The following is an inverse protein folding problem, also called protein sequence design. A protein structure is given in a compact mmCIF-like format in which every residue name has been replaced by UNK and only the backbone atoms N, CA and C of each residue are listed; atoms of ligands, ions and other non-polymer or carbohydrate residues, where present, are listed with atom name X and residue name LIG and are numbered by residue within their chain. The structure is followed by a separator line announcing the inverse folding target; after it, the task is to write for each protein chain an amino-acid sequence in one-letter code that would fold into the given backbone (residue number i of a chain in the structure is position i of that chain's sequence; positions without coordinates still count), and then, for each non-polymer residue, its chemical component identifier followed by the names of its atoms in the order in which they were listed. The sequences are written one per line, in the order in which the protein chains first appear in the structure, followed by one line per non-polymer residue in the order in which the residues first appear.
data_IF_290844000295
#
_entry.id   IF_290844000295
#
_cell.length_a   1.000
_cell.length_b   1.000
_cell.length_c   1.000
_cell.angle_alpha   90.00
_cell.angle_beta   90.00
_cell.angle_gamma   90.00
#
_symmetry.space_group_name_H-M   'P 1'
#
loop_
_entity.id
_entity.type
_entity.pdbx_description
1 polymer ?
#
# COMPACT_ATOMS: atom_id res chain seq x y z
N UNK A 1 30.05 -26.01 12.57
CA UNK A 1 28.60 -25.96 12.52
C UNK A 1 27.98 -25.23 11.79
N UNK A 2 27.31 -25.14 10.87
CA UNK A 2 26.62 -23.83 10.36
C UNK A 2 25.57 -23.24 10.38
N UNK A 3 25.96 -22.14 11.62
CA UNK A 3 24.91 -21.10 12.01
C UNK A 3 24.06 -20.53 11.04
N UNK A 4 23.54 -21.58 10.30
CA UNK A 4 22.29 -21.44 9.48
C UNK A 4 20.89 -21.76 10.62
N UNK A 5 19.93 -20.51 10.50
CA UNK A 5 18.60 -20.72 11.25
C UNK A 5 17.78 -21.48 10.55
N UNK A 6 17.39 -21.87 8.89
CA UNK A 6 16.69 -21.97 8.17
C UNK A 6 17.57 -23.09 7.51
N UNK A 7 16.14 -24.20 7.34
CA UNK A 7 16.59 -25.47 6.44
C UNK A 7 16.43 -25.04 4.68
N UNK A 8 16.82 -24.88 3.84
CA UNK A 8 16.12 -24.97 2.44
C UNK A 8 14.71 -25.00 2.18
N UNK A 9 14.31 -26.20 2.47
CA UNK A 9 12.80 -26.55 2.46
C UNK A 9 11.79 -25.21 3.46
N UNK A 10 12.43 -24.64 4.30
CA UNK A 10 12.00 -23.76 5.39
C UNK A 10 11.68 -22.49 4.24
N UNK A 11 13.41 -22.11 3.32
CA UNK A 11 13.31 -21.07 2.73
C UNK A 11 12.42 -20.84 1.46
N UNK A 12 11.91 -22.05 1.15
CA UNK A 12 11.36 -22.44 0.02
C UNK A 12 9.96 -22.10 0.51
N UNK A 13 9.40 -22.71 1.73
CA UNK A 13 8.18 -22.13 2.02
C UNK A 13 8.14 -20.89 2.31
N UNK A 14 8.88 -20.41 2.53
CA UNK A 14 8.64 -18.82 3.26
C UNK A 14 8.80 -17.94 2.04
N UNK A 15 9.51 -18.88 0.83
CA UNK A 15 9.11 -17.72 -0.42
C UNK A 15 7.78 -18.19 -1.17
N UNK A 16 7.27 -18.60 -0.39
CA UNK A 16 6.00 -19.23 -1.28
C UNK A 16 4.78 -18.58 -0.49
N UNK A 17 3.82 -17.68 -1.23
CA UNK A 17 2.48 -16.90 -0.92
C UNK A 17 2.13 -17.62 -0.30
N UNK A 18 1.18 -17.45 0.66
CA UNK A 18 0.46 -17.96 1.25
C UNK A 18 -1.30 -18.95 0.58
N UNK A 19 -1.23 -17.64 -0.29
CA UNK A 19 -3.02 -18.48 -1.25
C UNK A 19 -1.75 -19.53 -2.12
N UNK A 20 -0.52 -19.85 -2.88
CA UNK A 20 0.06 -20.83 -3.17
C UNK A 20 0.35 -22.01 -2.19
N UNK A 21 0.29 -22.01 -1.31
CA UNK A 21 0.59 -22.64 0.10
C UNK A 21 -0.88 -23.42 0.30
N UNK A 22 -1.46 -22.48 0.70
CA UNK A 22 -3.21 -23.07 0.72
C UNK A 22 -3.36 -24.17 -0.32
N UNK A 23 -3.23 -23.42 -1.95
CA UNK A 23 -3.59 -23.98 -3.39
C UNK A 23 -3.10 -25.17 -3.10
N UNK A 24 -1.92 -25.49 -3.51
CA UNK A 24 -1.32 -26.93 -3.26
C UNK A 24 -1.72 -27.93 -1.75
N UNK A 25 -2.03 -27.29 -0.84
CA UNK A 25 -2.59 -28.60 -0.18
C UNK A 25 -3.80 -28.73 -0.55
N UNK A 26 -4.56 -27.97 -0.70
CA UNK A 26 -5.83 -28.00 -1.54
C UNK A 26 -5.70 -29.06 -2.39
N UNK A 27 -4.71 -28.94 -3.86
CA UNK A 27 -4.12 -29.93 -4.53
C UNK A 27 -4.00 -31.09 -4.12
N UNK A 28 -3.13 -31.75 -3.30
CA UNK A 28 -3.04 -32.86 -2.23
C UNK A 28 -3.95 -33.61 -1.63
N UNK A 29 -5.21 -32.77 -1.78
CA UNK A 29 -6.41 -33.12 -0.49
C UNK A 29 -6.04 -32.93 1.00
N UNK A 30 -5.05 -32.24 1.08
CA UNK A 30 -4.28 -31.69 2.45
C UNK A 30 -6.06 -30.70 2.61
N UNK A 31 -7.14 -31.09 2.85
CA UNK A 31 -8.38 -29.88 3.20
C UNK A 31 -7.97 -29.00 4.60
N UNK A 32 -7.36 -29.74 5.65
CA UNK A 32 -7.24 -28.77 7.13
C UNK A 32 -6.17 -27.66 7.08
N UNK A 33 -4.95 -28.52 6.17
CA UNK A 33 -3.61 -27.48 5.75
C UNK A 33 -4.05 -26.47 4.77
N UNK A 34 -5.24 -25.97 3.96
CA UNK A 34 -5.94 -25.11 2.95
C UNK A 34 -6.53 -24.12 3.66
N UNK A 35 -7.15 -24.99 4.38
CA UNK A 35 -8.02 -24.22 5.27
C UNK A 35 -7.57 -23.14 6.30
N UNK A 36 -6.38 -24.30 7.25
CA UNK A 36 -5.43 -23.11 8.27
C UNK A 36 -4.73 -22.25 7.82
N UNK A 37 -3.92 -22.16 6.90
CA UNK A 37 -3.04 -21.27 6.13
C UNK A 37 -4.31 -19.91 5.43
N UNK A 38 -5.52 -20.79 4.77
CA UNK A 38 -6.09 -19.56 4.94
C UNK A 38 -7.00 -18.80 5.96
N UNK A 39 -7.17 -19.22 6.94
CA UNK A 39 -7.94 -18.57 7.89
C UNK A 39 -6.71 -17.97 8.61
N UNK A 40 -5.19 -18.10 9.14
CA UNK A 40 -4.33 -17.38 9.41
C UNK A 40 -3.67 -16.63 8.34
N UNK A 41 -4.44 -16.37 7.37
CA UNK A 41 -3.92 -15.48 6.19
C UNK A 41 -4.81 -14.53 6.05
N UNK A 42 -5.58 -14.10 6.68
CA UNK A 42 -6.89 -13.56 7.06
C UNK A 42 -6.26 -12.16 7.68
N UNK A 43 -6.19 -10.86 6.80
CA UNK A 43 -6.05 -9.52 7.34
C UNK A 43 -4.61 -9.25 7.43
N UNK A 44 -3.97 -10.00 7.14
CA UNK A 44 -2.17 -10.24 7.06
C UNK A 44 -1.72 -8.58 6.43
N UNK A 45 -2.71 -8.50 5.59
CA UNK A 45 -2.23 -7.05 4.52
C UNK A 45 -2.29 -6.03 5.78
N UNK A 46 -3.07 -6.01 6.66
CA UNK A 46 -3.30 -4.81 7.61
C UNK A 46 -2.01 -4.04 7.78
N UNK A 47 -1.16 -4.83 7.91
CA UNK A 47 0.61 -3.99 8.61
C UNK A 47 1.12 -3.21 7.35
N UNK A 48 0.99 -3.54 6.45
CA UNK A 48 0.93 -2.91 5.28
C UNK A 48 0.33 -1.85 4.89
N UNK A 49 -1.00 -1.17 5.10
CA UNK A 49 -1.76 -1.04 4.93
C UNK A 49 -2.35 0.78 5.94
N UNK A 50 -1.90 0.09 7.24
CA UNK A 50 -1.62 0.81 7.77
C UNK A 50 -0.16 1.71 8.15
N UNK A 51 1.12 1.14 7.70
CA UNK A 51 1.69 1.65 7.28
C UNK A 51 1.97 2.86 6.09
N UNK A 52 1.26 2.36 5.14
CA UNK A 52 0.27 3.51 4.38
C UNK A 52 -0.26 4.08 4.35
N UNK A 53 -1.10 4.00 5.37
CA UNK A 53 -2.24 5.23 6.39
C UNK A 53 -1.26 6.55 6.88
N UNK A 54 -0.54 5.45 7.36
CA UNK A 54 0.48 6.68 8.58
C UNK A 54 0.91 7.47 7.41
N UNK A 55 1.65 6.70 6.86
CA UNK A 55 2.78 7.85 5.70
C UNK A 55 2.49 9.10 5.70
N UNK A 56 1.16 8.15 4.28
CA UNK A 56 0.35 9.57 3.62
C UNK A 56 -0.43 10.54 4.49
N UNK A 57 -0.76 10.38 5.87
CA UNK A 57 -1.82 11.19 6.79
C UNK A 57 -0.70 12.02 7.51
N UNK A 58 0.94 11.74 7.30
CA UNK A 58 1.78 12.26 8.17
C UNK A 58 2.09 13.47 7.17
N UNK A 59 2.33 12.84 5.96
CA UNK A 59 3.03 13.73 4.90
C UNK A 59 2.19 14.80 4.77
N UNK A 60 0.85 14.34 4.46
CA UNK A 60 0.12 15.63 4.31
C UNK A 60 0.14 16.49 5.51
N UNK A 61 -0.05 16.26 6.81
CA UNK A 61 0.28 17.16 7.90
C UNK A 61 1.72 17.84 8.13
N UNK A 62 3.16 17.08 7.22
CA UNK A 62 3.92 17.76 6.97
C UNK A 62 4.13 18.78 6.16
N UNK A 63 3.22 18.75 4.76
CA UNK A 63 2.75 19.52 4.32
C UNK A 63 2.01 20.90 4.59
N UNK A 64 1.06 20.62 5.30
CA UNK A 64 0.05 21.60 6.00
C UNK A 64 1.03 22.86 7.12
N UNK A 65 2.25 22.15 8.17
CA UNK A 65 3.03 22.64 8.96
C UNK A 65 4.12 23.62 8.31
N UNK A 66 4.76 22.83 7.48
CA UNK A 66 5.82 23.67 6.93
C UNK A 66 5.44 24.52 5.64
N UNK A 67 4.40 23.95 4.82
CA UNK A 67 4.13 25.00 3.61
C UNK A 67 2.65 26.07 3.36
N UNK A 68 2.07 25.76 4.57
CA UNK A 68 0.76 25.58 5.54
C UNK A 68 -0.54 25.50 4.59
N UNK A 69 -1.53 25.84 4.80
CA UNK A 69 -3.14 25.08 4.05
C UNK A 69 -3.39 25.22 2.80
N UNK A 70 -2.73 26.49 1.86
CA UNK A 70 -2.86 26.90 1.17
C UNK A 70 -1.98 25.40 -0.14
N UNK A 71 -0.68 24.97 0.46
CA UNK A 71 0.06 24.19 0.26
C UNK A 71 -0.54 23.12 0.23
N UNK A 72 -1.32 22.51 1.13
CA UNK A 72 -1.95 21.23 1.13
C UNK A 72 -3.45 21.27 0.41
N UNK A 73 -4.28 22.14 0.15
CA UNK A 73 -4.99 22.31 -1.11
C UNK A 73 -4.25 22.50 -2.47
N UNK A 74 -3.27 22.37 -2.84
CA UNK A 74 -2.41 22.66 -4.39
C UNK A 74 -1.69 21.16 -4.38
N UNK A 75 -1.60 20.34 -3.05
CA UNK A 75 -0.83 19.27 -3.00
C UNK A 75 -1.53 17.66 -3.96
N UNK A 76 -3.17 18.05 -3.04
CA UNK A 76 -3.94 17.02 -3.32
C UNK A 76 -4.08 16.83 -4.16
N UNK A 77 -4.86 17.49 -5.04
CA UNK A 77 -5.45 17.65 -6.48
C UNK A 77 -4.31 17.31 -7.71
N UNK A 78 -2.99 17.77 -7.14
CA UNK A 78 -1.88 17.74 -8.13
C UNK A 78 -1.09 15.93 -7.77
N UNK A 79 -1.60 15.00 -6.63
CA UNK A 79 -0.83 13.78 -6.66
C UNK A 79 -2.09 12.87 -7.36
N UNK A 80 -3.26 13.16 -6.65
CA UNK A 80 -4.58 12.09 -7.27
C UNK A 80 -4.82 12.52 -8.77
N UNK A 81 -4.29 13.77 -9.16
CA UNK A 81 -4.50 13.28 -11.02
C UNK A 81 -3.49 12.35 -11.38
N UNK A 82 -2.71 12.12 -10.91
CA UNK A 82 -1.73 11.21 -11.76
C UNK A 82 -2.57 9.66 -11.64
N UNK A 83 -3.08 9.82 -10.42
CA UNK A 83 -3.23 8.10 -9.81
C UNK A 83 -5.37 7.78 -10.36
N UNK A 84 -6.12 8.72 -10.01
CA UNK A 84 -7.27 8.20 -9.83
C UNK A 84 -7.73 8.29 -10.82
N UNK A 85 -7.33 8.85 -11.99
CA UNK A 85 -7.98 8.99 -13.41
C UNK A 85 -8.39 7.65 -13.98
N UNK A 86 -7.38 6.42 -14.08
CA UNK A 86 -8.01 4.88 -14.94
C UNK A 86 -9.39 4.50 -14.23
N UNK A 87 -9.09 4.68 -12.50
CA UNK A 87 -10.44 4.41 -11.61
C UNK A 87 -11.87 4.92 -12.12
N UNK A 88 -11.44 6.25 -12.46
CA UNK A 88 -12.62 7.10 -12.53
C UNK A 88 -13.24 6.56 -13.98
N UNK A 89 -12.84 6.46 -14.96
CA UNK A 89 -13.18 5.98 -16.44
C UNK A 89 -13.65 4.40 -16.62
N UNK A 90 -13.69 3.82 -15.34
CA UNK A 90 -14.55 2.52 -15.34
C UNK A 90 -16.10 2.97 -15.44
N UNK A 91 -16.18 4.25 -14.83
CA UNK A 91 -17.84 4.76 -14.42
C UNK A 91 -18.28 5.97 -16.03
N UNK A 92 -16.92 5.94 -16.90
CA UNK A 92 -17.57 7.14 -17.61
C UNK A 92 -18.84 6.72 -18.36
N UNK A 93 -18.88 5.66 -18.29
CA UNK A 93 -20.42 5.15 -18.95
C UNK A 93 -21.56 5.04 -18.14
N UNK A 94 -20.97 5.21 -16.83
CA UNK A 94 -22.33 5.17 -16.14
C UNK A 94 -21.85 3.34 -15.08
N UNK A 95 -22.54 3.04 -14.84
CA UNK A 95 -22.56 1.54 -13.24
C UNK A 95 -22.24 0.82 -14.04
N UNK A 96 -21.31 -0.15 -13.74
CA UNK A 96 -20.99 -1.71 -14.33
C UNK A 96 -20.65 -2.68 -13.00
N UNK A 97 -21.20 -3.90 -13.33
CA UNK A 97 -20.64 -4.76 -12.34
C UNK A 97 -19.26 -4.68 -11.92
N UNK A 98 -18.44 -4.50 -13.04
CA UNK A 98 -16.98 -4.87 -12.64
C UNK A 98 -16.43 -3.79 -11.82
N UNK A 99 -17.00 -2.03 -12.22
CA UNK A 99 -16.82 -1.49 -11.74
C UNK A 99 -16.81 -1.13 -10.12
N UNK A 100 -18.03 -1.64 -10.01
CA UNK A 100 -18.45 -1.79 -8.05
C UNK A 100 -17.97 -3.17 -7.49
N UNK A 101 -17.32 -3.95 -8.20
CA UNK A 101 -16.80 -5.24 -7.66
C UNK A 101 -15.69 -4.76 -7.41
N UNK A 102 -14.78 -3.92 -8.19
CA UNK A 102 -13.29 -3.31 -7.92
C UNK A 102 -13.11 -2.25 -7.13
N UNK A 103 -14.08 -1.42 -6.35
CA UNK A 103 -14.70 -0.77 -5.70
C UNK A 103 -14.94 -1.37 -4.40
N UNK A 104 -15.52 -2.55 -4.49
CA UNK A 104 -15.81 -3.03 -3.06
C UNK A 104 -14.69 -3.91 -2.37
N UNK A 105 -13.67 -4.11 -3.31
CA UNK A 105 -12.44 -4.92 -3.29
C UNK A 105 -11.04 -3.76 -2.71
N UNK A 106 -11.57 -2.53 -3.47
CA UNK A 106 -10.51 -1.04 -2.69
C UNK A 106 -11.12 -1.15 -0.75
N UNK A 107 -12.25 -0.89 -1.14
CA UNK A 107 -13.00 -0.68 0.27
C UNK A 107 -12.74 -1.98 1.23
N UNK A 108 -13.12 -3.18 1.03
CA UNK A 108 -13.07 -4.09 1.86
C UNK A 108 -11.24 -4.40 2.15
N UNK A 109 -10.39 -4.18 1.15
CA UNK A 109 -8.64 -4.37 1.43
C UNK A 109 -8.42 -3.26 2.64
N UNK A 110 -8.91 -1.98 2.38
CA UNK A 110 -8.70 -0.59 3.69
C UNK A 110 -9.39 -1.41 4.68
N UNK A 111 -10.55 -1.50 4.64
CA UNK A 111 -11.65 -1.27 5.67
C UNK A 111 -11.71 -2.92 6.59
N UNK A 112 -11.29 -3.69 6.04
CA UNK A 112 -11.74 -5.00 6.09
C UNK A 112 -13.18 -5.35 6.11
N UNK A 113 -13.83 -6.46 6.55
CA UNK A 113 -14.72 -6.93 5.95
C UNK A 113 -15.90 -5.20 5.73
N UNK A 114 -16.56 -6.03 4.48
CA UNK A 114 -17.54 -4.46 4.57
C UNK A 114 -18.95 -4.64 5.74
N UNK A 115 -19.13 -3.87 6.98
CA UNK A 115 -20.35 -4.00 7.05
C UNK A 115 -21.92 -4.05 6.68
N UNK A 116 -21.54 -3.84 5.49
CA UNK A 116 -22.61 -4.04 4.53
C UNK A 116 -22.63 -4.11 2.62
N UNK A 117 -23.06 -4.47 1.77
CA UNK A 117 -22.90 -4.06 0.70
C UNK A 117 -24.70 -4.30 0.54
N UNK A 118 -25.58 -2.85 0.43
CA UNK A 118 -26.48 -3.09 -0.08
C UNK A 118 -26.85 -2.16 -1.38
N UNK A 119 -28.07 -3.12 -1.68
CA UNK A 119 -28.09 -2.90 -3.32
C UNK A 119 -30.44 -2.82 -3.17
N UNK A 120 -30.54 -1.52 -3.82
CA UNK A 120 -31.83 -1.36 -4.23
C UNK A 120 -32.19 -1.10 -6.07
N UNK A 121 -33.20 -0.57 -6.55
CA UNK A 121 -33.67 -0.40 -8.05
C UNK A 121 -32.56 0.72 -8.54
N UNK A 122 -32.02 1.59 -7.30
CA UNK A 122 -31.61 2.81 -7.44
C UNK A 122 -30.22 3.38 -7.39
N UNK A 123 -29.43 2.49 -6.62
CA UNK A 123 -28.29 2.72 -5.90
C UNK A 123 -27.64 1.67 -5.47
N UNK A 124 -26.17 1.42 -5.07
CA UNK A 124 -25.67 0.75 -4.44
C UNK A 124 -25.24 1.28 -3.04
N UNK A 125 -24.74 0.71 -1.99
CA UNK A 125 -24.21 1.54 -0.91
C UNK A 125 -23.26 0.62 0.15
N UNK A 126 -21.87 0.98 -0.30
CA UNK A 126 -20.96 0.13 0.51
C UNK A 126 -20.80 0.93 1.43
N UNK A 127 -20.66 -0.54 3.09
CA UNK A 127 -20.46 0.52 4.44
C UNK A 127 -19.28 -0.11 4.67
N UNK A 128 -18.58 1.04 4.90
CA UNK A 128 -17.14 0.23 5.56
C UNK A 128 -17.09 1.08 7.13
N UNK A 129 -16.97 -0.39 8.24
CA UNK A 129 -16.69 0.38 9.38
C UNK A 129 -15.51 1.14 9.97
N UNK A 130 -14.24 0.68 9.38
CA UNK A 130 -12.33 0.86 9.80
C UNK A 130 -12.08 1.50 8.72
N UNK A 131 -12.55 2.27 7.99
CA UNK A 131 -11.82 3.02 6.26
C UNK A 131 -11.01 3.99 7.37
N UNK A 132 -9.76 4.14 6.31
CA UNK A 132 -8.44 5.05 6.16
C UNK A 132 -8.69 6.24 6.89
N UNK A 133 -9.97 7.19 7.02
CA UNK A 133 -10.17 8.54 7.10
C UNK A 133 -10.99 8.44 8.37
N UNK A 134 -11.22 7.33 9.28
CA UNK A 134 -11.49 7.10 11.03
C UNK A 134 -10.27 5.96 11.45
N UNK A 135 -9.79 5.98 10.63
CA UNK A 135 -8.56 5.04 11.58
C UNK A 135 -7.43 6.97 11.36
N UNK A 136 -7.30 7.27 10.15
CA UNK A 136 -6.17 8.35 10.51
C UNK A 136 -7.27 9.78 11.40
N UNK A 137 -8.43 9.89 11.75
CA UNK A 137 -8.54 10.16 13.14
C UNK A 137 -7.53 10.55 14.58
N UNK A 138 -7.45 9.15 14.62
CA UNK A 138 -6.66 9.38 15.80
C UNK A 138 -5.28 9.18 15.21
N UNK A 139 -4.75 9.73 14.57
CA UNK A 139 -3.80 10.55 14.14
C UNK A 139 -3.03 12.11 15.02
N UNK A 140 -2.81 12.06 15.40
CA UNK A 140 -2.89 14.16 15.77
C UNK A 140 -2.04 14.28 14.71
N UNK A 141 -2.42 15.95 15.18
CA UNK A 141 -1.60 16.99 14.10
C UNK A 141 -1.51 16.76 13.15
N UNK A 142 -2.46 16.18 12.09
CA UNK A 142 -2.37 15.96 10.88
C UNK A 142 -3.83 16.55 10.45
N UNK A 143 -4.06 16.88 9.23
CA UNK A 143 -5.07 17.35 8.77
C UNK A 143 -6.11 16.09 8.31
N UNK A 144 -7.17 16.34 8.09
CA UNK A 144 -8.85 15.56 7.98
C UNK A 144 -8.68 15.04 6.56
N UNK A 145 -8.28 13.56 6.25
CA UNK A 145 -7.79 12.60 5.24
C UNK A 145 -8.89 12.71 4.61
N UNK A 146 -10.38 13.10 4.96
CA UNK A 146 -11.47 13.11 3.93
C UNK A 146 -11.46 14.10 2.59
N UNK A 147 -10.11 14.92 3.30
CA UNK A 147 -10.03 16.46 1.91
C UNK A 147 -9.78 15.30 0.54
N UNK A 148 -8.81 14.05 0.82
CA UNK A 148 -8.73 12.88 -0.41
C UNK A 148 -10.13 12.95 -1.17
N UNK A 149 -11.12 12.13 -0.52
CA UNK A 149 -11.73 11.42 -0.53
C UNK A 149 -13.01 12.62 -1.48
N UNK A 150 -12.83 13.72 -0.85
CA UNK A 150 -13.87 14.96 -1.26
C UNK A 150 -13.15 15.68 -3.12
N UNK A 151 -11.65 15.71 -2.70
CA UNK A 151 -11.23 15.97 -4.09
C UNK A 151 -11.24 14.62 -4.96
N UNK A 152 -11.03 13.03 -4.77
CA UNK A 152 -11.56 12.32 -5.93
C UNK A 152 -13.14 12.40 -6.72
N UNK A 153 -14.09 13.01 -5.71
CA UNK A 153 -15.55 13.38 -6.00
C UNK A 153 -14.81 14.72 -7.06
N UNK A 154 -14.47 15.66 -7.18
CA UNK A 154 -13.97 16.52 -7.35
C UNK A 154 -13.28 16.22 -8.81
N UNK A 155 -12.78 15.34 -9.16
CA UNK A 155 -11.79 15.24 -9.93
C UNK A 155 -12.53 13.82 -11.19
N UNK A 156 -13.43 13.21 -10.31
CA UNK A 156 -14.90 12.32 -11.31
C UNK A 156 -15.75 13.49 -11.90
N UNK A 157 -16.22 14.40 -11.63
CA UNK A 157 -16.85 15.70 -11.85
C UNK A 157 -16.38 16.43 -12.87
N UNK A 158 -14.65 16.97 -12.76
CA UNK A 158 -14.18 17.30 -14.04
C UNK A 158 -13.75 16.36 -15.20
N UNK A 159 -13.78 15.38 -14.90
CA UNK A 159 -13.58 14.49 -16.17
C UNK A 159 -14.70 13.53 -16.69
N UNK A 160 -15.74 13.05 -15.22
CA UNK A 160 -16.78 12.69 -16.31
C UNK A 160 -18.29 13.28 -16.12
N UNK A 161 -18.22 14.50 -15.58
CA UNK A 161 -19.15 15.42 -15.47
C UNK A 161 -20.56 15.14 -14.26
N UNK A 162 -20.01 14.04 -13.28
CA UNK A 162 -20.62 13.63 -12.34
C UNK A 162 -19.58 12.74 -11.11
N UNK A 163 -19.48 12.73 -10.04
CA UNK A 163 -19.30 11.58 -9.08
C UNK A 163 -19.32 10.62 -8.75
N UNK A 164 -19.01 9.67 -9.45
CA UNK A 164 -20.10 7.94 -9.84
C UNK A 164 -20.06 7.43 -8.56
N UNK A 165 -19.18 7.67 -7.43
CA UNK A 165 -19.58 7.38 -5.94
C UNK A 165 -19.43 8.48 -5.35
N UNK A 166 -20.27 8.60 -4.01
CA UNK A 166 -20.45 9.99 -3.20
C UNK A 166 -20.20 9.52 -1.60
N UNK A 167 -18.77 9.94 -1.29
CA UNK A 167 -18.52 9.45 0.24
C UNK A 167 -19.46 10.31 1.00
N UNK A 168 -20.07 9.49 1.76
CA UNK A 168 -20.89 10.05 3.35
C UNK A 168 -20.93 9.58 4.72
N UNK A 169 -20.94 10.39 5.58
CA UNK A 169 -20.43 9.97 7.20
C UNK A 169 -19.16 9.52 7.20
N UNK A 170 -18.68 8.47 8.00
CA UNK A 170 -17.32 7.71 8.43
C UNK A 170 -16.41 9.22 9.35
N UNK A 171 -17.12 9.89 10.09
CA UNK A 171 -16.60 10.61 10.75
C UNK A 171 -16.91 10.05 12.52
N UNK A 172 -16.31 10.50 13.81
CA UNK A 172 -16.58 10.28 14.84
C UNK A 172 -17.09 8.91 15.29
N UNK A 173 -16.08 8.04 14.61
CA UNK A 173 -16.67 6.37 14.55
C UNK A 173 -17.80 6.20 13.91
N UNK A 174 -18.97 6.74 13.33
CA UNK A 174 -20.02 6.48 12.54
C UNK A 174 -18.89 5.62 10.91
N UNK A 175 -19.27 4.88 10.55
CA UNK A 175 -18.91 3.97 9.30
C UNK A 175 -19.30 4.62 7.94
N UNK A 176 -17.90 4.49 7.09
CA UNK A 176 -18.17 5.19 6.03
C UNK A 176 -19.08 4.93 4.82
N UNK A 177 -20.50 5.37 4.43
CA UNK A 177 -21.11 4.76 3.46
C UNK A 177 -21.02 5.86 2.32
N UNK A 178 -20.59 4.59 0.97
CA UNK A 178 -20.09 4.88 -0.15
C UNK A 178 -21.41 4.62 -0.96
N UNK A 179 -21.99 5.59 -1.74
CA UNK A 179 -23.29 5.51 -2.40
C UNK A 179 -22.74 5.53 -3.75
N UNK A 180 -23.45 4.89 -4.83
CA UNK A 180 -22.79 4.64 -6.09
C UNK A 180 -24.14 4.77 -6.22
N UNK A 181 -25.33 5.57 -7.44
CA UNK A 181 -26.24 5.97 -8.08
C UNK A 181 -26.11 5.19 -9.44
N UNK A 182 -27.45 4.90 -9.31
CA UNK A 182 -27.34 3.74 -10.83
C UNK A 182 -27.73 4.20 -12.28
N UNK A 183 -28.24 5.59 -11.97
CA UNK A 183 -28.56 6.77 -12.52
C UNK A 183 -28.02 7.98 -12.02
N UNK A 184 -26.88 8.11 -13.08
CA UNK A 184 -26.09 9.18 -12.71
C UNK A 184 -26.87 11.04 -12.55
N UNK A 185 -27.97 10.89 -12.96
CA UNK A 185 -28.22 11.85 -12.72
C UNK A 185 -29.29 12.31 -11.57
N UNK A 186 -29.13 10.95 -10.57
CA UNK A 186 -29.88 10.86 -9.09
C UNK A 186 -28.76 11.37 -8.19
N UNK A 187 -27.62 11.25 -8.71
CA UNK A 187 -26.75 12.46 -7.53
C UNK A 187 -27.57 13.62 -7.37
N UNK A 188 -27.53 13.85 -6.13
CA UNK A 188 -28.40 15.13 -5.52
C UNK A 188 -27.74 16.36 -5.95
N UNK A 189 -28.26 17.57 -6.44
CA UNK A 189 -27.95 18.71 -6.39
C UNK A 189 -26.94 19.29 -5.37
N UNK A 190 -26.91 19.06 -4.12
CA UNK A 190 -26.03 19.34 -3.14
C UNK A 190 -24.33 18.68 -2.93
N UNK A 191 -24.51 17.50 -3.52
CA UNK A 191 -23.38 16.66 -3.81
C UNK A 191 -22.37 17.98 -4.79
N UNK A 192 -23.18 18.53 -5.21
CA UNK A 192 -22.11 19.17 -6.36
C UNK A 192 -21.90 20.49 -6.01
N UNK A 193 -22.67 21.31 -5.15
CA UNK A 193 -22.78 22.57 -4.69
C UNK A 193 -21.58 21.96 -3.33
N UNK A 194 -21.53 21.16 -2.52
CA UNK A 194 -20.36 20.87 -1.78
C UNK A 194 -18.88 20.91 -2.54
N UNK A 195 -19.09 20.32 -3.47
CA UNK A 195 -17.87 20.29 -4.14
C UNK A 195 -17.50 21.35 -4.97
N UNK A 196 -18.11 22.65 -5.07
CA UNK A 196 -18.43 23.61 -5.91
C UNK A 196 -18.28 23.89 -7.63
N UNK A 197 -18.37 22.63 -7.93
CA UNK A 197 -18.56 22.39 -8.97
C UNK A 197 -19.69 22.43 -9.80
N UNK A 198 -19.63 22.79 -11.51
CA UNK A 198 -21.05 22.72 -12.17
C UNK A 198 -21.50 21.45 -12.42
N UNK A 199 -23.33 21.31 -11.95
CA UNK A 199 -23.84 20.26 -12.33
C UNK A 199 -24.07 19.98 -13.90
N UNK A 200 -23.39 19.85 -14.74
CA UNK A 200 -23.69 19.94 -16.00
C UNK A 200 -24.41 18.89 -16.55
N UNK A 201 -25.96 18.50 -16.75
CA UNK A 201 -26.77 17.78 -16.93
C UNK A 201 -26.66 17.12 -18.26
N UNK A 202 -26.68 18.13 -19.09
CA UNK A 202 -26.43 17.03 -20.71
C UNK A 202 -25.17 16.50 -20.55
N UNK A 203 -24.16 16.91 -19.89
CA UNK A 203 -22.70 15.98 -20.15
C UNK A 203 -23.10 14.40 -18.96
N UNK A 204 -23.49 14.83 -17.56
CA UNK A 204 -24.21 13.56 -16.80
C UNK A 204 -25.22 12.37 -17.67
N UNK A 205 -26.00 13.33 -18.39
CA UNK A 205 -27.59 12.20 -18.98
C UNK A 205 -26.42 11.31 -20.04
N UNK A 206 -25.22 11.56 -20.38
CA UNK A 206 -24.54 10.54 -21.66
C UNK A 206 -23.92 9.46 -21.06
N UNK A 207 -24.14 9.39 -19.72
CA UNK A 207 -23.57 8.05 -19.00
C UNK A 207 -25.43 6.83 -19.29
N UNK A 208 -25.46 5.78 -18.82
CA UNK A 208 -25.84 4.68 -19.03
C UNK A 208 -26.70 4.71 -17.70
N UNK A 209 -27.92 5.29 -17.93
CA UNK A 209 -29.20 4.74 -16.76
C UNK A 209 -29.31 3.13 -16.04
N UNK A 210 -29.05 2.38 -15.57
CA UNK A 210 -29.22 1.46 -14.93
C UNK A 210 -29.95 0.92 -13.68
N UNK A 211 -30.71 2.11 -13.34
CA UNK A 211 -32.12 2.11 -12.29
C UNK A 211 -33.20 1.04 -12.98
N UNK A 212 -33.88 0.63 -11.76
CA UNK A 212 -34.87 -0.38 -12.07
C UNK A 212 -34.22 -1.46 -12.19
N UNK A 213 -32.94 -2.16 -12.42
CA UNK A 213 -32.49 -3.27 -12.09
C UNK A 213 -31.40 -3.53 -11.30
N UNK A 214 -31.79 -5.28 -10.44
CA UNK A 214 -30.52 -5.00 -9.76
C UNK A 214 -29.43 -6.15 -10.93
N UNK A 215 -28.47 -5.20 -9.66
CA UNK A 215 -26.61 -5.85 -10.32
C UNK A 215 -26.91 -7.21 -9.92
N UNK A 216 -26.59 -7.27 -8.67
CA UNK A 216 -26.14 -8.25 -8.00
C UNK A 216 -27.47 -9.42 -7.12
N UNK A 217 -27.25 -10.53 -7.29
CA UNK A 217 -28.04 -11.64 -6.67
C UNK A 217 -27.57 -11.49 -5.30
N UNK A 218 -28.66 -12.11 -3.98
CA UNK A 218 -28.39 -11.94 -2.94
C UNK A 218 -26.68 -12.53 -2.22
N UNK A 219 -26.49 -13.68 -2.99
CA UNK A 219 -25.26 -14.18 -2.51
C UNK A 219 -23.96 -13.63 -3.10
N UNK A 220 -24.32 -13.00 -4.28
CA UNK A 220 -22.97 -11.52 -4.86
C UNK A 220 -22.70 -10.94 -3.69
N UNK A 221 -23.89 -10.21 -3.18
CA UNK A 221 -23.68 -8.83 -1.90
C UNK A 221 -23.18 -9.35 -1.11
N UNK A 222 -23.56 -10.69 -0.20
CA UNK A 222 -23.05 -11.25 0.97
C UNK A 222 -21.92 -11.57 0.69
N UNK A 223 -21.01 -11.94 -0.48
CA UNK A 223 -19.23 -12.29 -0.78
C UNK A 223 -18.90 -10.81 -1.29
N UNK A 224 -19.22 -9.70 -1.82
CA UNK A 224 -18.63 -8.81 -1.45
C UNK A 224 -17.80 -8.10 -0.48
N UNK A 225 -18.79 -8.12 0.80
CA UNK A 225 -18.20 -8.21 1.76
C UNK A 225 -17.05 -8.81 2.52
N UNK A 226 -16.48 -9.32 1.70
CA UNK A 226 -15.68 -10.65 2.40
C UNK A 226 -14.48 -10.34 1.62
N UNK A 227 -13.15 -11.35 2.22
CA UNK A 227 -11.91 -11.21 1.77
C UNK A 227 -11.78 -12.69 0.84
N UNK A 228 -11.10 -12.58 0.28
CA UNK A 228 -10.73 -13.95 -0.36
C UNK A 228 -10.57 -15.05 0.38
N UNK A 229 -9.84 -14.92 1.17
CA UNK A 229 -9.48 -15.76 1.96
C UNK A 229 -10.37 -16.57 3.08
N UNK A 230 -11.18 -15.49 3.91
CA UNK A 230 -12.75 -15.66 4.27
C UNK A 230 -13.94 -16.65 3.12
N UNK A 231 -13.39 -15.93 2.08
CA UNK A 231 -14.45 -16.73 1.07
C UNK A 231 -13.91 -17.70 0.97
N UNK A 232 -12.52 -18.18 0.81
CA UNK A 232 -11.24 -19.62 0.61
C UNK A 232 -12.26 -20.65 1.44
N UNK A 233 -12.00 -19.89 2.77
CA UNK A 233 -12.55 -20.97 3.60
C UNK A 233 -13.75 -21.30 4.03
N UNK A 234 -15.05 -20.39 3.80
CA UNK A 234 -16.32 -20.69 3.40
C UNK A 234 -16.38 -21.88 2.61
N UNK A 235 -15.70 -21.63 1.20
CA UNK A 235 -15.93 -23.11 -0.12
C UNK A 235 -15.19 -24.26 0.67
N UNK A 236 -14.13 -23.79 1.24
CA UNK A 236 -13.57 -25.80 1.82
C UNK A 236 -14.84 -25.76 2.46
N UNK A 237 -15.21 -25.52 3.24
CA UNK A 237 -15.87 -25.89 4.49
C UNK A 237 -17.12 -26.39 4.01
N UNK A 238 -17.95 -26.07 2.78
CA UNK A 238 -19.38 -26.15 1.48
C UNK A 238 -18.42 -27.44 0.88
N UNK A 239 -17.20 -27.87 0.79
CA UNK A 239 -17.14 -29.17 -0.24
C UNK A 239 -17.15 -28.37 -1.42
N UNK A 240 -16.92 -27.21 -2.03
CA UNK A 240 -16.72 -26.62 -2.69
C UNK A 240 -15.23 -26.23 -3.45
N UNK A 241 -14.50 -27.53 -3.56
CA UNK A 241 -13.17 -27.02 -3.57
C UNK A 241 -12.44 -26.02 -4.84
N UNK A 242 -13.45 -26.40 -6.00
CA UNK A 242 -12.80 -25.47 -7.04
C UNK A 242 -13.34 -23.86 -7.04
N UNK A 243 -14.12 -23.56 -6.32
CA UNK A 243 -14.37 -22.37 -5.54
C UNK A 243 -13.07 -21.65 -4.50
N UNK A 244 -13.15 -22.74 -3.82
CA UNK A 244 -11.89 -22.37 -2.72
C UNK A 244 -11.02 -21.90 -3.75
N UNK A 245 -10.15 -22.99 -4.56
CA UNK A 245 -9.40 -22.37 -5.68
C UNK A 245 -8.90 -21.29 -5.88
N UNK A 246 -10.02 -20.82 -6.34
CA UNK A 246 -10.63 -19.02 -7.47
C UNK A 246 -10.08 -18.56 -6.00
N UNK A 247 -10.67 -18.66 -5.07
CA UNK A 247 -10.29 -17.53 -3.82
C UNK A 247 -8.67 -17.43 -3.42
N UNK A 248 -8.08 -18.51 -3.35
CA UNK A 248 -7.01 -19.39 -2.69
C UNK A 248 -6.09 -18.25 -3.68
N UNK A 249 -6.47 -18.10 -5.11
CA UNK A 249 -5.49 -17.50 -6.42
C UNK A 249 -5.90 -16.08 -6.70
N UNK A 250 -6.75 -15.48 -6.13
CA UNK A 250 -7.60 -13.78 -6.12
C UNK A 250 -6.52 -13.44 -5.15
N UNK A 251 -6.70 -13.84 -3.79
CA UNK A 251 -5.97 -13.62 -2.40
C UNK A 251 -5.11 -13.22 -2.66
N UNK A 252 -4.33 -13.90 -3.54
CA UNK A 252 -2.54 -13.25 -3.87
C UNK A 252 -2.12 -11.87 -4.47
N UNK A 253 -3.52 -11.32 -5.57
CA UNK A 253 -3.46 -9.55 -5.95
C UNK A 253 -4.74 -9.10 -5.40
N UNK A 254 -5.90 -9.72 -4.70
CA UNK A 254 -7.08 -8.95 -4.04
C UNK A 254 -6.81 -7.59 -3.47
N UNK A 255 -5.66 -7.13 -2.71
CA UNK A 255 -5.24 -6.38 -1.99
C UNK A 255 -4.07 -5.59 -2.94
N UNK A 256 -3.75 -5.44 -4.02
CA UNK A 256 -3.02 -4.48 -4.63
C UNK A 256 -3.77 -3.14 -5.31
N UNK A 257 -4.85 -3.58 -5.64
CA UNK A 257 -5.60 -2.13 -5.36
C UNK A 257 -5.57 -1.06 -4.47
N UNK A 258 -5.80 -1.91 -3.29
CA UNK A 258 -5.78 -0.27 -2.12
C UNK A 258 -3.93 -0.20 -1.97
N UNK A 259 -3.07 -1.29 -1.92
CA UNK A 259 -1.98 -1.12 -1.75
C UNK A 259 -1.06 0.27 -2.70
N UNK A 260 -1.98 -0.09 -4.20
CA UNK A 260 -1.11 0.62 -5.17
C UNK A 260 -1.50 2.36 -5.27
N UNK A 261 -2.74 2.31 -4.88
CA UNK A 261 -3.24 3.51 -4.36
C UNK A 261 -2.35 4.21 -3.07
N UNK A 262 -2.54 3.52 -2.07
CA UNK A 262 -1.74 3.92 -0.92
C UNK A 262 -0.01 4.81 -1.56
N UNK A 263 0.42 3.81 -2.19
CA UNK A 263 1.86 3.44 -2.67
C UNK A 263 2.40 5.33 -3.69
N UNK A 264 1.29 4.96 -4.82
CA UNK A 264 1.07 6.68 -5.52
C UNK A 264 1.23 7.62 -4.68
N UNK A 265 0.23 7.53 -4.17
CA UNK A 265 -0.54 8.62 -3.26
C UNK A 265 1.12 9.43 -2.74
N UNK A 266 1.52 8.43 -1.41
CA UNK A 266 2.66 9.00 -0.88
C UNK A 266 4.30 9.03 -2.13
N UNK A 267 4.33 8.53 -2.97
CA UNK A 267 4.99 9.16 -4.45
C UNK A 267 4.74 10.54 -4.95
N UNK A 268 3.51 10.80 -5.30
CA UNK A 268 3.25 11.92 -5.46
C UNK A 268 3.01 13.02 -4.99
N UNK A 269 2.82 12.75 -3.59
CA UNK A 269 3.32 13.65 -2.55
C UNK A 269 4.75 14.25 -2.07
N UNK A 270 5.24 12.97 -2.13
CA UNK A 270 7.08 13.28 -1.95
C UNK A 270 7.27 13.90 -3.44
N UNK A 271 6.73 13.31 -4.25
CA UNK A 271 7.56 13.65 -5.69
C UNK A 271 6.87 15.87 -5.85
N UNK A 272 5.66 16.22 -5.17
CA UNK A 272 5.15 17.31 -5.11
C UNK A 272 5.50 18.00 -4.06
N UNK A 273 6.84 17.65 -3.30
CA UNK A 273 7.72 18.11 -2.11
C UNK A 273 8.92 18.46 -2.83
N UNK A 274 9.27 17.34 -3.83
CA UNK A 274 10.82 17.48 -4.15
C UNK A 274 10.44 19.00 -5.76
N UNK A 275 9.32 18.74 -6.05
CA UNK A 275 9.63 19.87 -7.44
C UNK A 275 8.92 21.47 -6.57
N UNK A 276 8.46 21.81 -5.66
CA UNK A 276 8.07 22.75 -5.13
C UNK A 276 9.51 22.94 -4.07
N UNK A 277 9.79 22.35 -3.18
CA UNK A 277 10.22 22.79 -2.10
C UNK A 277 11.89 22.09 -1.72
N UNK A 278 11.98 21.26 -2.99
CA UNK A 278 13.36 21.09 -2.68
C UNK A 278 13.23 19.30 -2.61
N UNK A 279 14.57 18.89 -2.44
CA UNK A 279 15.31 17.59 -1.60
C UNK A 279 15.43 17.54 -0.16
N UNK A 280 15.99 18.61 0.28
CA UNK A 280 15.75 18.34 1.88
C UNK A 280 14.65 18.66 2.52
N UNK A 281 13.76 18.95 1.89
CA UNK A 281 12.05 19.11 2.51
C UNK A 281 11.32 17.57 2.26
N UNK A 282 11.83 16.97 1.19
CA UNK A 282 11.59 15.46 1.01
C UNK A 282 12.23 14.69 1.99
N UNK A 283 13.41 14.83 1.84
CA UNK A 283 13.76 14.51 3.46
C UNK A 283 13.68 14.15 4.58
N UNK A 284 13.62 15.48 4.96
CA UNK A 284 12.90 15.49 6.10
C UNK A 284 11.53 15.05 6.18
N UNK A 285 10.84 14.81 5.51
CA UNK A 285 9.37 14.73 5.24
C UNK A 285 9.50 12.94 5.08
N UNK A 286 10.44 12.33 4.80
CA UNK A 286 10.56 10.85 4.91
C UNK A 286 10.93 10.46 6.58
N UNK A 287 12.16 11.41 6.98
CA UNK A 287 12.39 11.14 8.43
C UNK A 287 11.08 11.23 9.52
N UNK A 288 10.75 12.44 8.96
CA UNK A 288 9.60 13.12 10.17
C UNK A 288 7.96 11.86 9.77
N UNK A 289 7.52 11.50 8.76
CA UNK A 289 6.49 10.75 8.18
C UNK A 289 7.04 8.92 8.60
N UNK A 290 7.76 8.71 8.18
CA UNK A 290 8.04 7.40 7.85
C UNK A 290 9.07 7.17 8.93
N UNK A 291 10.44 7.12 8.56
CA UNK A 291 11.62 6.81 9.45
C UNK A 291 11.23 6.49 10.76
N UNK A 292 10.99 7.70 11.36
CA UNK A 292 10.53 7.86 13.12
C UNK A 292 9.12 7.40 13.53
N UNK A 293 8.12 7.55 12.96
CA UNK A 293 6.59 7.09 13.82
C UNK A 293 6.54 5.89 12.99
N UNK A 294 6.71 5.65 11.80
CA UNK A 294 6.42 3.84 11.22
C UNK A 294 7.34 3.11 11.45
N UNK A 295 8.49 3.14 10.39
CA UNK A 295 9.68 2.42 10.87
C UNK A 295 10.08 2.33 12.22
N UNK A 296 10.44 3.07 12.99
CA UNK A 296 10.69 3.33 14.49
C UNK A 296 9.89 2.30 15.41
N UNK A 297 8.26 2.50 15.28
CA UNK A 297 7.70 1.59 15.79
C UNK A 297 7.83 0.06 15.29
N UNK A 298 7.86 -0.18 13.77
CA UNK A 298 8.12 -1.70 13.57
C UNK A 298 9.68 -1.89 14.17
N UNK A 299 10.91 -1.35 14.05
CA UNK A 299 12.52 -1.31 14.37
C UNK A 299 12.40 -1.86 16.09
N UNK A 300 11.54 -1.14 17.00
CA UNK A 300 11.87 -1.32 18.09
C UNK A 300 10.84 -2.78 18.75
N UNK A 301 9.66 -2.78 17.84
CA UNK A 301 9.06 -4.38 17.79
C UNK A 301 10.07 -5.47 17.50
N UNK A 302 10.99 -5.46 16.22
CA UNK A 302 11.76 -6.75 15.71
C UNK A 302 13.38 -6.09 16.43
N UNK A 303 12.95 -5.43 17.40
CA UNK A 303 14.62 -5.41 18.16
C UNK A 303 14.37 -6.48 19.59
N UNK A 304 13.24 -7.02 19.76
CA UNK A 304 12.79 -7.54 20.90
C UNK A 304 12.55 -9.46 20.72
N UNK A 305 12.57 -8.82 18.80
CA UNK A 305 12.08 -11.11 18.06
C UNK A 305 13.39 -11.25 18.11
N UNK A 306 13.50 -12.90 18.65
CA UNK A 306 14.17 -14.17 17.73
C UNK A 306 14.70 -13.69 16.46
N UNK A 307 15.93 -13.91 15.91
CA UNK A 307 16.16 -13.44 14.33
C UNK A 307 15.50 -14.17 13.51
N UNK A 308 14.94 -15.40 13.68
CA UNK A 308 13.98 -16.38 13.03
C UNK A 308 12.56 -15.93 13.24
N UNK A 309 12.32 -15.10 13.82
CA UNK A 309 10.60 -14.61 14.11
C UNK A 309 11.02 -12.90 13.01
N UNK A 310 12.01 -13.11 13.14
CA UNK A 310 12.33 -11.46 12.11
C UNK A 310 12.26 -11.92 10.75
N UNK A 311 12.59 -12.77 10.31
CA UNK A 311 12.72 -13.13 8.73
C UNK A 311 11.66 -13.29 8.31
N UNK A 312 10.54 -14.29 9.15
CA UNK A 312 9.44 -14.57 9.26
C UNK A 312 8.02 -13.59 9.28
N UNK A 313 8.50 -13.01 9.89
CA UNK A 313 7.84 -11.65 9.71
C UNK A 313 7.86 -10.66 8.59
N UNK A 314 8.82 -10.51 8.14
CA UNK A 314 9.35 -9.74 7.00
C UNK A 314 9.12 -10.71 5.73
N UNK A 315 9.05 -11.64 5.76
CA UNK A 315 8.30 -12.56 4.50
C UNK A 315 6.88 -12.38 4.53
N UNK A 316 6.13 -12.35 5.61
CA UNK A 316 4.97 -12.35 5.55
C UNK A 316 4.53 -10.76 5.20
N UNK A 317 5.18 -9.82 5.93
CA UNK A 317 5.12 -8.55 5.22
C UNK A 317 5.26 -8.06 3.61
N UNK A 318 6.63 -8.74 3.14
CA UNK A 318 6.73 -8.85 1.54
C UNK A 318 6.04 -9.48 1.10
N UNK A 319 4.94 -10.57 1.10
CA UNK A 319 4.41 -11.31 0.31
C UNK A 319 2.99 -10.02 0.42
N UNK A 320 2.31 -9.42 1.27
CA UNK A 320 2.03 -8.54 1.38
C UNK A 320 2.07 -6.78 1.17
N UNK A 321 3.45 -7.59 0.23
CA UNK A 321 3.67 -5.98 -0.75
C UNK A 321 3.95 -6.14 -1.97
N UNK A 322 3.34 -7.45 -2.26
CA UNK A 322 3.00 -8.45 -3.51
C UNK A 322 4.56 -8.38 -3.89
N UNK A 323 5.35 -8.74 -3.10
CA UNK A 323 7.01 -8.88 -3.73
C UNK A 323 6.98 -10.33 -4.32
N UNK A 324 7.98 -10.68 -5.35
CA UNK A 324 8.61 -12.21 -5.20
C UNK A 324 10.37 -11.75 -5.47
N UNK A 325 10.67 -13.09 -4.47
CA UNK A 325 11.75 -12.61 -3.84
C UNK A 325 12.61 -14.34 -3.89
N UNK A 326 13.82 -14.61 -3.96
CA UNK A 326 14.25 -15.33 -3.72
C UNK A 326 15.15 -15.27 -1.89
N UNK A 327 15.59 -16.54 -1.64
CA UNK A 327 16.01 -15.91 -0.11
C UNK A 327 17.38 -16.77 0.04
N UNK A 328 18.00 -16.37 0.31
CA UNK A 328 19.39 -16.15 0.66
C UNK A 328 19.72 -16.27 2.25
N UNK A 329 20.45 -17.44 2.79
CA UNK A 329 20.94 -17.38 4.39
C UNK A 329 22.23 -17.56 3.94
N UNK A 330 23.56 -16.98 4.99
CA UNK A 330 24.69 -17.03 5.30
C UNK A 330 25.04 -16.72 6.71
N UNK A 331 26.07 -16.92 6.76
CA UNK A 331 26.58 -16.59 8.13
C UNK A 331 26.59 -15.43 8.61
N UNK A 332 26.56 -14.49 7.61
CA UNK A 332 26.66 -12.90 8.08
C UNK A 332 24.91 -12.38 8.02
N UNK A 333 23.95 -12.93 7.36
CA UNK A 333 22.19 -12.84 7.30
C UNK A 333 21.93 -13.65 6.49
N UNK A 334 20.90 -12.81 6.15
CA UNK A 334 19.62 -13.19 5.79
C UNK A 334 19.32 -12.06 4.30
N UNK A 335 18.89 -12.22 3.15
CA UNK A 335 18.67 -11.43 1.95
C UNK A 335 17.21 -11.82 1.42
N UNK A 336 16.57 -11.00 1.48
CA UNK A 336 15.42 -11.35 0.29
C UNK A 336 15.76 -10.61 -0.68
N UNK A 337 16.36 -11.82 -2.30
CA UNK A 337 16.58 -10.47 -3.26
C UNK A 337 15.32 -10.38 -4.20
N UNK A 338 14.86 -9.52 -4.03
CA UNK A 338 13.39 -9.15 -4.79
C UNK A 338 13.86 -8.56 -6.73
N UNK A 339 12.34 -8.98 -7.37
CA UNK A 339 12.82 -8.36 -8.42
C UNK A 339 11.58 -8.55 -9.01
N UNK A 340 10.99 -7.29 -9.52
CA UNK A 340 11.04 -6.27 -8.52
C UNK A 340 11.04 -6.13 -6.74
N UNK A 341 11.16 -4.93 -6.43
CA UNK A 341 10.61 -4.39 -5.32
C UNK A 341 9.70 -4.47 -5.05
N UNK A 342 8.50 -4.35 -4.11
CA UNK A 342 7.11 -4.03 -3.84
C UNK A 342 6.44 -2.68 -4.38
N UNK A 343 7.21 -2.17 -4.25
CA UNK A 343 6.99 -0.61 -4.57
C UNK A 343 7.76 0.28 -5.40
N UNK A 344 8.84 0.49 -4.70
CA UNK A 344 10.05 1.77 -5.83
C UNK A 344 9.97 0.47 -6.99
N UNK A 345 10.40 -0.75 -7.34
CA UNK A 345 11.25 -1.58 -8.41
C UNK A 345 9.42 -1.42 -9.40
N UNK A 346 8.48 -1.66 -8.17
CA UNK A 346 7.27 -2.14 -9.84
C UNK A 346 6.72 -0.38 -10.08
N UNK A 347 6.94 0.61 -9.48
CA UNK A 347 6.51 1.92 -9.90
C UNK A 347 7.43 1.75 -10.99
N UNK A 348 8.65 1.24 -11.51
CA UNK A 348 9.70 1.48 -12.11
C UNK A 348 8.99 0.36 -13.99
N UNK A 349 8.63 -0.54 -13.02
CA UNK A 349 8.40 -1.48 -14.52
C UNK A 349 6.59 -1.22 -14.84
N UNK A 350 5.80 -0.57 -13.94
CA UNK A 350 4.93 0.17 -14.34
C UNK A 350 5.01 1.35 -15.20
N UNK A 351 6.14 2.16 -15.71
CA UNK A 351 6.45 3.06 -16.34
C UNK A 351 6.16 4.44 -15.47
N UNK A 352 5.67 3.94 -14.33
CA UNK A 352 5.28 5.22 -13.06
C UNK A 352 6.18 6.57 -13.62
N UNK A 353 7.19 6.54 -14.21
CA UNK A 353 8.30 8.14 -13.92
C UNK A 353 8.04 8.60 -15.32
N UNK A 354 7.30 8.02 -16.48
CA UNK A 354 7.02 8.45 -17.45
C UNK A 354 5.50 8.44 -17.90
N UNK A 355 5.56 9.36 -19.02
CA UNK A 355 3.83 9.62 -19.25
C UNK A 355 3.13 8.65 -19.48
N UNK A 356 1.91 9.03 -18.84
CA UNK A 356 0.88 9.91 -18.15
C UNK A 356 1.46 10.11 -16.44
N UNK A 357 1.90 9.47 -16.24
CA UNK A 357 2.04 9.82 -14.77
C UNK A 357 3.07 10.42 -14.47
N UNK A 358 4.17 10.72 -14.95
CA UNK A 358 5.26 11.89 -14.84
C UNK A 358 5.62 11.62 -13.24
N UNK A 359 6.16 10.54 -12.78
CA UNK A 359 6.23 10.89 -11.23
C UNK A 359 7.49 11.70 -10.87
N UNK A 360 7.99 12.14 -10.19
CA UNK A 360 9.41 12.74 -10.19
C UNK A 360 10.21 11.11 -9.62
N UNK A 361 11.54 11.98 -10.14
CA UNK A 361 12.95 11.86 -9.88
C UNK A 361 14.09 12.57 -9.24
N UNK A 362 14.42 11.99 -8.05
CA UNK A 362 15.71 12.68 -7.07
C UNK A 362 17.03 12.84 -8.12
N UNK A 363 17.34 13.75 -8.43
CA UNK A 363 18.63 14.11 -9.02
C UNK A 363 20.02 14.14 -8.81
N UNK A 364 21.29 13.68 -8.64
CA UNK A 364 22.43 13.69 -8.47
C UNK A 364 23.27 12.89 -7.43
N UNK A 365 24.40 12.61 -7.66
CA UNK A 365 24.74 11.92 -6.45
C UNK A 365 24.52 12.23 -4.89
N UNK A 366 23.79 11.73 -3.78
CA UNK A 366 23.80 12.10 -2.69
C UNK A 366 23.23 11.25 -1.57
N UNK A 367 23.26 11.48 -0.19
CA UNK A 367 22.82 10.36 0.70
C UNK A 367 21.03 10.04 0.64
N UNK A 368 19.99 10.94 -0.10
CA UNK A 368 19.06 10.80 -0.76
C UNK A 368 18.78 10.11 -1.64
N UNK A 369 19.90 9.67 -2.83
CA UNK A 369 19.97 9.47 -3.54
C UNK A 369 20.84 7.68 -3.81
N UNK A 370 21.29 7.14 -2.39
CA UNK A 370 21.84 6.17 -2.58
C UNK A 370 23.43 6.61 -3.30
N UNK A 371 23.43 7.94 -3.54
CA UNK A 371 25.13 8.20 -4.01
C UNK A 371 24.79 8.10 -5.80
N UNK A 372 23.60 7.84 -5.88
CA UNK A 372 23.55 7.32 -7.67
C UNK A 372 22.76 8.63 -8.63
N UNK A 373 22.89 8.36 -9.84
CA UNK A 373 22.82 9.54 -10.67
C UNK A 373 21.71 10.13 -10.75
N UNK A 374 20.64 8.89 -10.91
CA UNK A 374 18.94 9.39 -10.61
C UNK A 374 18.21 8.20 -9.74
N UNK A 375 17.53 8.56 -8.77
CA UNK A 375 16.68 7.88 -8.02
C UNK A 375 15.24 7.95 -8.46
N UNK A 376 13.89 7.14 -8.47
CA UNK A 376 12.82 7.23 -7.55
C UNK A 376 12.51 8.01 -6.65
N UNK A 377 12.25 9.01 -6.80
CA UNK A 377 11.58 9.56 -5.18
C UNK A 377 10.93 8.84 -4.71
N UNK A 378 10.15 8.04 -4.61
CA UNK A 378 9.74 7.60 -3.73
C UNK A 378 10.81 6.09 -3.24
N UNK A 379 11.60 5.93 -3.51
CA UNK A 379 13.27 4.91 -3.26
C UNK A 379 13.87 5.61 -2.52
N UNK A 380 13.71 6.94 -2.10
CA UNK A 380 14.19 8.23 -1.05
C UNK A 380 13.98 7.30 0.96
N UNK A 381 13.27 6.72 0.97
CA UNK A 381 12.41 6.06 2.15
C UNK A 381 14.14 5.07 2.50
N UNK A 382 14.14 4.17 1.52
CA UNK A 382 15.12 3.25 1.75
C UNK A 382 16.60 3.72 1.92
N UNK A 383 17.20 4.92 2.11
CA UNK A 383 18.65 5.42 2.49
C UNK A 383 18.23 6.49 3.39
N UNK A 384 17.18 6.64 4.09
CA UNK A 384 16.84 7.14 4.96
C UNK A 384 16.08 5.90 5.94
N UNK A 385 15.88 5.18 5.80
CA UNK A 385 15.75 3.77 6.65
C UNK A 385 16.95 3.34 6.93
N UNK A 386 18.02 2.96 5.84
CA UNK A 386 19.57 2.21 6.35
C UNK A 386 20.38 3.32 7.51
N UNK A 387 19.99 5.03 6.90
CA UNK A 387 20.60 5.57 7.88
C UNK A 387 20.40 5.52 9.53
N UNK A 388 18.89 5.66 9.52
CA UNK A 388 18.36 5.39 10.24
C UNK A 388 19.00 4.56 11.37
N UNK A 389 18.49 3.08 11.02
CA UNK A 389 18.93 1.78 11.75
C UNK A 389 21.15 1.82 11.69
N UNK A 390 21.65 2.70 10.74
CA UNK A 390 22.95 2.40 11.23
C UNK A 390 23.98 3.43 12.19
N UNK A 391 22.45 4.84 12.49
CA UNK A 391 22.73 5.50 13.34
C UNK A 391 22.61 5.36 14.30
N UNK A 392 21.90 4.28 14.90
CA UNK A 392 21.05 3.70 16.10
C UNK A 392 21.90 2.33 16.57
N UNK A 393 22.13 1.74 16.02
CA UNK A 393 23.52 0.59 16.10
C UNK A 393 22.42 -0.76 16.21
N UNK A 394 21.68 -0.40 15.44
CA UNK A 394 20.48 -1.74 15.26
C UNK A 394 18.76 -1.64 15.52
N UNK A 395 17.94 -2.39 15.19
CA UNK A 395 18.39 -3.64 15.17
C UNK A 395 18.80 -3.35 13.61
N UNK A 396 19.81 -4.40 12.74
CA UNK A 396 19.98 -4.60 11.84
C UNK A 396 19.39 -5.18 10.77
N UNK A 397 17.96 -4.76 10.56
CA UNK A 397 17.17 -5.21 10.04
C UNK A 397 16.59 -4.32 9.17
N UNK A 398 16.31 -4.53 7.93
CA UNK A 398 15.67 -4.31 6.97
C UNK A 398 16.81 -2.80 6.08
N UNK A 399 18.46 -3.27 5.76
CA UNK A 399 19.07 -2.78 5.07
C UNK A 399 18.99 -3.16 3.80
N UNK A 400 18.59 -1.94 2.93
CA UNK A 400 18.37 -2.21 1.96
C UNK A 400 19.86 -1.77 0.86
N UNK A 401 20.00 -2.80 -0.23
CA UNK A 401 20.89 -2.73 -0.83
C UNK A 401 20.48 -2.70 -2.62
N UNK A 402 20.00 -1.16 -3.18
CA UNK A 402 19.84 -0.78 -4.24
C UNK A 402 19.72 -1.81 -5.55
N UNK A 403 19.30 -2.54 -6.25
CA UNK A 403 19.77 -2.99 -7.45
C UNK A 403 20.47 -1.88 -8.55
N UNK A 404 21.66 -1.52 -9.10
CA UNK A 404 22.10 -0.05 -9.57
C UNK A 404 22.86 -0.74 -11.08
N UNK A 405 22.50 0.14 -12.07
CA UNK A 405 23.10 -0.52 -13.32
C UNK A 405 23.00 1.25 -14.01
N UNK A 406 23.66 1.26 -14.74
CA UNK A 406 24.66 3.10 -15.37
C UNK A 406 24.09 3.80 -14.48
N UNK A 407 24.41 3.84 -13.13
CA UNK A 407 24.00 5.16 -12.10
C UNK A 407 22.46 5.08 -11.93
N UNK A 408 21.73 3.92 -12.51
CA UNK A 408 20.05 4.28 -12.19
C UNK A 408 19.35 3.04 -11.48
N UNK A 409 18.97 2.94 -10.32
CA UNK A 409 17.88 2.24 -9.69
C UNK A 409 17.62 1.46 -10.83
N UNK A 410 17.71 -0.20 -10.77
CA UNK A 410 16.64 -1.33 -12.01
C UNK A 410 15.23 -1.52 -11.43
N UNK A 411 15.23 -1.45 -9.61
CA UNK A 411 13.97 -1.67 -9.04
C UNK A 411 14.27 -2.87 -8.61
N UNK A 412 15.16 -3.85 -9.22
CA UNK A 412 15.92 -5.07 -8.25
C UNK A 412 16.61 -4.34 -7.04
N UNK A 413 15.80 -5.13 -5.68
CA UNK A 413 16.27 -4.44 -4.51
C UNK A 413 16.66 -5.85 -3.31
N UNK A 414 17.76 -5.90 -2.65
CA UNK A 414 17.90 -7.06 -1.76
C UNK A 414 18.16 -6.16 -0.34
N UNK A 415 17.02 -6.91 0.28
CA UNK A 415 16.72 -6.79 1.68
C UNK A 415 17.29 -7.27 2.83
N UNK A 416 18.08 -6.92 3.50
CA UNK A 416 19.19 -7.94 4.27
C UNK A 416 19.01 -7.45 5.87
N UNK A 417 19.00 -8.55 6.64
CA UNK A 417 18.92 -8.49 8.37
C UNK A 417 20.66 -9.49 8.75
N UNK A 418 21.02 -8.81 8.98
CA UNK A 418 22.41 -8.89 9.20
C UNK A 418 21.97 -9.51 11.09
N UNK A 419 23.39 -10.73 11.24
CA UNK A 419 23.17 -11.30 12.21
C UNK A 419 23.98 -10.28 13.32
N UNK A 420 24.86 -9.37 13.14
CA UNK A 420 25.66 -8.67 13.60
C UNK A 420 26.06 -7.03 13.06
N UNK A 421 27.09 -6.62 13.62
CA UNK A 421 27.03 -5.01 13.01
C UNK A 421 28.61 -5.17 12.09
N UNK A 422 29.32 -6.29 12.41
CA UNK A 422 30.81 -7.03 11.45
C UNK A 422 29.86 -7.70 10.04
N UNK A 423 28.96 -8.39 10.02
CA UNK A 423 28.30 -8.43 8.85
C UNK A 423 28.17 -7.69 7.95
N UNK A 424 27.54 -6.63 8.45
CA UNK A 424 27.27 -5.58 7.33
C UNK A 424 28.31 -5.03 6.66
N UNK A 425 28.01 -5.03 5.33
CA UNK A 425 29.26 -4.54 4.21
C UNK A 425 30.03 -2.98 4.35
N UNK A 426 30.56 -2.81 3.86
CA UNK A 426 31.41 -1.24 4.28
C UNK A 426 30.57 0.15 3.14
N UNK A 427 30.25 -0.70 2.34
CA UNK A 427 29.49 0.15 1.34
C UNK A 427 28.13 0.54 1.75
N UNK A 428 27.35 -0.42 2.31
CA UNK A 428 26.07 -0.27 3.04
C UNK A 428 26.23 1.59 3.88
N UNK A 429 27.03 1.30 4.73
CA UNK A 429 27.47 2.27 5.72
C UNK A 429 27.44 3.82 4.86
N UNK A 430 28.65 3.70 3.63
CA UNK A 430 29.26 4.19 2.81
C UNK A 430 28.29 5.28 1.78
N UNK A 431 27.38 4.56 1.14
CA UNK A 431 25.83 4.65 0.48
C UNK A 431 24.87 6.20 1.38
N UNK A 432 25.16 5.86 2.68
CA UNK A 432 24.34 6.55 3.87
C UNK A 432 25.18 7.66 4.69
N UNK A 433 25.94 7.87 4.60
CA UNK A 433 27.48 8.70 4.83
C UNK A 433 27.31 8.72 6.66
N UNK A 434 27.30 7.49 6.89
CA UNK A 434 27.42 6.52 8.60
C UNK A 434 28.52 6.24 8.62
N UNK A 435 29.36 6.76 9.62
CA UNK A 435 30.24 5.83 10.03
C UNK A 435 30.51 4.77 10.98
N UNK A 436 30.93 3.70 10.22
CA UNK A 436 30.93 2.39 11.12
C UNK A 436 31.52 2.28 12.32
N UNK A 437 31.12 1.79 13.03
CA UNK A 437 31.67 2.04 14.44
C UNK A 437 33.00 1.39 14.20
N UNK A 438 33.98 1.74 14.71
CA UNK A 438 35.34 1.11 15.15
C UNK A 438 35.27 0.82 16.18
N UNK A 439 35.10 -1.59 16.36
CA UNK A 439 35.38 -2.03 17.26
C UNK A 439 37.05 -1.38 18.01
N UNK A 440 36.69 -0.54 19.34
CA UNK A 440 37.82 -0.52 20.43
C UNK A 440 37.19 -0.48 21.69
N UNK A 441 37.45 -1.24 22.15
CA UNK A 441 38.06 -1.55 23.41
C UNK A 441 37.08 -2.50 24.97
N UNK A 442 36.39 -3.36 24.38
CA UNK A 442 36.16 -3.95 25.17
C UNK A 442 37.73 -4.81 26.16
N UNK A 443 38.69 -3.83 27.14
CA UNK A 443 39.56 -3.55 27.95
C UNK A 443 38.52 -4.50 28.87
N UNK A 444 38.93 -5.80 29.27
CA UNK A 444 38.94 -6.53 30.50
C UNK A 444 38.82 -5.45 31.94
N UNK A 445 38.48 -5.16 33.07
CA UNK A 445 38.44 -4.70 33.81
C UNK A 445 38.43 -5.63 35.11
#
# INVERSE_FOLDING_TARGET
MTDLVFTEDELRQLATSPGDRAAAALDRGDLAAARDIAAQSVDLHFSTRDIYLLWNTLTLGYIEREFGADALRRSVPAALRTIVRPWAEWFRNGVSREAVQSLAMIFRMDGGELAAFEEDTDKLVLVSPNWAGNRADAIPDTPDLRIVSTEIERLCCEWLGYPPFVFADGRDGEPLRLTIYKNPLDVPPAVFERLGVERDVARIAAAFDVSGALLFDPDEREDMRLQAYVLAVRAIDAGDLDRARRHLMLSKTEWYPGHHFGRDLITAQTGWILENHGVQHCWDSVEQCYNLPTMGQVLGQVDTMPYRDQVQWLATLFHQHGMKYDLLEDEGGFCFDTKPCGSGGRLIEEGAYDAPKNLPMVKGPSVESFGVEEMPVYCMHCPGTNKHVLEHDGPYFLLVEPGIHDGHITGHCRFNIYKSQEAIPQDVYDRVGVRRPTTAGTSVQ
#
